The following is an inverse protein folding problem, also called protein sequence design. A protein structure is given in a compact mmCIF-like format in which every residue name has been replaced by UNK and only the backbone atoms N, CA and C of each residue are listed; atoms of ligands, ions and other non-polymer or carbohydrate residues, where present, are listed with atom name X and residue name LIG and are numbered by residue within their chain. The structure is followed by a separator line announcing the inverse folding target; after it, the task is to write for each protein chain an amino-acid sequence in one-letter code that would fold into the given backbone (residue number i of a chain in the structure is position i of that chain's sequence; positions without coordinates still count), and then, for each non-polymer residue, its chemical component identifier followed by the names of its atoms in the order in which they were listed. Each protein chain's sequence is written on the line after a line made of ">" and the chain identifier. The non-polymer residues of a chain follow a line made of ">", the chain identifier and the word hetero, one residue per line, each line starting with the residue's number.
data_IF_263452892482
#
_entry.id   IF_263452892482
#
_cell.length_a   1.000
_cell.length_b   1.000
_cell.length_c   1.000
_cell.angle_alpha   90.00
_cell.angle_beta   90.00
_cell.angle_gamma   90.00
#
_symmetry.space_group_name_H-M   'P 1'
#
loop_
_entity.id
_entity.type
_entity.pdbx_description
1 polymer ?
#
# COMPACT_ATOMS: atom_id res chain seq x y z
N UNK A 1 -6.66 6.39 0.45
CA UNK A 1 -5.17 6.81 -0.03
C UNK A 1 -5.14 6.63 -1.72
N UNK A 2 -4.55 7.19 -2.31
CA UNK A 2 -3.97 7.24 -3.74
C UNK A 2 -2.81 8.22 -3.67
N UNK A 3 -1.77 7.45 -4.70
CA UNK A 3 -0.61 7.84 -5.05
C UNK A 3 -0.68 7.92 -6.38
N UNK A 4 -0.06 8.60 -6.91
CA UNK A 4 -0.31 8.84 -8.51
C UNK A 4 -1.37 9.48 -8.71
N UNK A 5 -1.12 9.78 -10.08
CA UNK A 5 -2.06 10.46 -11.55
C UNK A 5 -3.27 9.28 -11.84
N UNK A 6 -4.15 9.88 -12.88
CA UNK A 6 -5.34 9.03 -12.99
C UNK A 6 -5.12 8.00 -14.23
N UNK A 7 -3.03 8.05 -15.13
CA UNK A 7 -2.81 6.82 -15.87
C UNK A 7 -1.88 6.00 -15.00
N UNK A 8 -1.51 6.12 -13.75
CA UNK A 8 -0.98 5.65 -13.45
C UNK A 8 -1.09 6.24 -11.92
N UNK A 9 -1.88 5.00 -10.64
CA UNK A 9 -1.35 5.01 -9.29
C UNK A 9 -1.95 3.92 -8.56
N UNK A 10 -1.52 3.99 -7.54
CA UNK A 10 -2.13 2.85 -6.33
C UNK A 10 -2.97 3.26 -5.78
N UNK A 11 -4.11 3.00 -5.30
CA UNK A 11 -4.96 3.61 -3.98
C UNK A 11 -5.39 2.46 -3.18
N UNK A 12 -5.57 2.56 -1.97
CA UNK A 12 -5.73 1.83 -0.92
C UNK A 12 -7.26 2.27 -0.23
N UNK A 13 -8.26 2.11 -0.44
CA UNK A 13 -9.57 2.32 0.35
C UNK A 13 -10.04 1.19 1.72
N UNK A 14 -10.11 2.01 2.94
CA UNK A 14 -10.67 1.18 4.07
C UNK A 14 -12.09 1.13 3.98
N UNK A 15 -12.24 -0.83 3.98
CA UNK A 15 -13.73 -0.68 3.91
C UNK A 15 -14.11 -1.19 5.42
N UNK A 16 -15.08 -0.82 6.32
CA UNK A 16 -15.41 -1.20 7.64
C UNK A 16 -15.73 -2.54 7.70
N UNK A 17 -14.86 -2.12 8.71
CA UNK A 17 -13.67 -3.83 9.87
C UNK A 17 -14.66 -5.28 9.78
N UNK A 18 -14.25 -5.99 9.24
CA UNK A 18 -15.07 -6.97 9.58
C UNK A 18 -14.22 -8.36 10.28
N UNK A 19 -14.55 -8.52 11.58
CA UNK A 19 -13.48 -9.43 12.27
C UNK A 19 -11.88 -9.19 12.88
N UNK A 20 -12.06 -7.84 13.15
CA UNK A 20 -10.43 -7.67 13.50
C UNK A 20 -9.34 -7.40 12.44
N UNK A 21 -9.87 -7.40 11.22
CA UNK A 21 -8.56 -7.29 10.43
C UNK A 21 -8.88 -5.29 9.62
N UNK A 22 -8.13 -4.58 8.83
CA UNK A 22 -8.19 -3.67 7.77
C UNK A 22 -8.29 -4.53 6.58
N UNK A 23 -10.14 -4.42 6.22
CA UNK A 23 -10.55 -4.62 4.82
C UNK A 23 -10.17 -3.70 4.18
N UNK A 24 -9.83 -3.59 3.20
CA UNK A 24 -9.60 -2.70 2.34
C UNK A 24 -10.24 -2.96 0.60
N UNK A 25 -10.06 -1.88 0.12
CA UNK A 25 -9.99 -2.18 -1.56
C UNK A 25 -8.75 -1.64 -1.99
N UNK A 26 -8.27 -2.23 -3.04
CA UNK A 26 -6.91 -1.77 -3.49
C UNK A 26 -7.02 -2.08 -5.24
N UNK A 27 -7.11 -0.85 -5.80
CA UNK A 27 -6.66 -0.48 -7.09
C UNK A 27 -5.62 0.11 -7.63
N UNK A 28 -4.38 -0.92 -8.50
CA UNK A 28 -3.29 -0.59 -9.69
C UNK A 28 -3.41 -0.05 -10.73
N UNK A 29 -3.31 0.82 -11.54
CA UNK A 29 -3.60 1.25 -12.42
C UNK A 29 -2.19 1.45 -12.91
N UNK A 30 -1.89 1.04 -14.12
CA UNK A 30 -0.72 1.74 -14.84
C UNK A 30 -0.52 1.55 -16.52
N UNK A 31 0.21 2.75 -17.25
CA UNK A 31 -0.40 3.09 -18.30
C UNK A 31 0.89 3.02 -19.63
N UNK A 32 1.51 1.91 -20.26
CA UNK A 32 2.31 2.00 -21.23
C UNK A 32 2.07 1.97 -22.25
N UNK A 33 2.83 2.40 -23.05
CA UNK A 33 2.56 2.17 -24.73
C UNK A 33 1.37 1.79 -25.43
N UNK A 34 0.71 2.66 -25.07
CA UNK A 34 -1.13 2.96 -25.64
C UNK A 34 -2.06 1.74 -24.76
N UNK A 35 -1.27 0.91 -23.67
CA UNK A 35 -1.74 -0.16 -23.08
C UNK A 35 -2.17 0.19 -21.54
N UNK A 36 -3.42 0.03 -21.18
CA UNK A 36 -4.01 0.04 -19.84
C UNK A 36 -4.12 -1.48 -18.95
N UNK A 37 -3.51 -1.13 -17.83
CA UNK A 37 -3.16 -2.15 -17.26
C UNK A 37 -3.82 -2.04 -15.40
N UNK A 38 -4.92 -2.78 -15.27
CA UNK A 38 -5.60 -2.95 -14.10
C UNK A 38 -5.70 -3.89 -13.24
N UNK A 39 -4.72 -4.40 -11.99
CA UNK A 39 -5.44 -4.60 -11.45
C UNK A 39 -6.37 -4.39 -9.77
N UNK A 40 -7.23 -4.81 -9.62
CA UNK A 40 -8.28 -4.34 -8.41
C UNK A 40 -8.50 -5.79 -7.44
N UNK A 41 -8.74 -5.07 -6.22
CA UNK A 41 -9.11 -5.97 -5.38
C UNK A 41 -10.16 -5.81 -4.50
N UNK A 42 -11.29 -6.32 -4.25
CA UNK A 42 -12.47 -5.26 -3.67
C UNK A 42 -12.34 -5.47 -1.94
N UNK A 43 -11.74 -6.89 -1.88
CA UNK A 43 -11.78 -7.15 -0.21
C UNK A 43 -10.29 -7.41 0.18
N UNK A 44 -9.09 -7.20 0.23
CA UNK A 44 -8.44 -7.27 0.44
C UNK A 44 -7.71 -7.19 2.16
N UNK A 45 -7.09 -7.99 2.57
CA UNK A 45 -6.83 -7.87 4.27
C UNK A 45 -5.72 -7.62 4.44
N UNK A 46 -5.17 -6.41 4.65
CA UNK A 46 -3.95 -5.82 5.44
C UNK A 46 -3.68 -6.29 6.85
N UNK A 47 -2.50 -6.78 7.04
CA UNK A 47 -2.17 -7.02 8.42
C UNK A 47 -1.93 -5.57 9.03
N UNK A 48 -3.11 -5.88 10.02
CA UNK A 48 -3.48 -4.74 11.21
C UNK A 48 -2.98 -4.87 12.23
N UNK A 49 -1.64 -5.97 12.43
CA UNK A 49 -1.71 -6.92 13.89
C UNK A 49 -0.69 -5.54 14.53
N UNK A 50 -0.55 -5.46 15.98
CA UNK A 50 -0.11 -4.54 16.80
C UNK A 50 1.86 -4.66 16.40
N UNK A 51 2.13 -5.94 15.98
CA UNK A 51 3.89 -6.21 15.03
C UNK A 51 3.41 -5.58 14.16
N UNK A 52 2.37 -5.48 12.95
CA UNK A 52 2.65 -4.76 12.27
C UNK A 52 2.77 -3.31 12.47
N UNK A 53 1.73 -2.82 13.41
CA UNK A 53 1.26 -1.15 13.50
C UNK A 53 3.10 -0.70 14.26
N UNK A 54 3.44 -1.66 14.94
CA UNK A 54 4.99 -0.95 15.57
C UNK A 54 6.37 -0.98 14.39
N UNK A 55 6.28 -2.18 13.44
CA UNK A 55 6.95 -1.63 12.69
C UNK A 55 6.57 -0.60 11.95
N UNK A 56 5.14 -0.22 11.53
CA UNK A 56 4.75 1.17 10.66
C UNK A 56 5.46 2.30 11.58
N UNK A 57 5.52 2.15 12.79
CA UNK A 57 5.68 3.04 13.50
C UNK A 57 7.01 3.38 13.86
N UNK A 58 7.95 2.22 13.61
CA UNK A 58 9.19 2.49 13.65
C UNK A 58 9.85 3.14 12.21
N UNK A 59 9.16 2.82 11.08
CA UNK A 59 9.19 3.26 9.80
C UNK A 59 9.02 4.59 9.49
N UNK A 60 7.63 5.50 10.49
CA UNK A 60 7.22 6.85 10.33
C UNK A 60 8.20 7.37 11.37
N UNK A 61 8.49 6.44 12.43
CA UNK A 61 9.74 8.00 13.18
C UNK A 61 11.25 7.66 12.81
N UNK A 62 11.72 7.18 11.39
CA UNK A 62 12.66 7.18 10.78
C UNK A 62 13.78 5.76 11.41
N UNK A 63 13.09 5.53 12.29
CA UNK A 63 14.06 4.17 12.77
C UNK A 63 14.41 2.96 12.49
N UNK A 64 13.54 2.71 11.12
CA UNK A 64 13.57 1.81 10.21
C UNK A 64 13.70 2.48 8.96
N UNK A 65 14.36 2.43 7.81
CA UNK A 65 14.32 2.75 6.77
C UNK A 65 13.49 2.19 5.58
N UNK A 66 12.54 0.84 5.85
CA UNK A 66 12.02 -0.38 5.18
C UNK A 66 10.66 -1.09 6.28
N UNK A 67 9.54 -1.72 5.53
CA UNK A 67 8.49 -2.42 6.20
C UNK A 67 8.08 -3.01 4.97
N UNK A 68 7.32 -4.17 5.20
CA UNK A 68 6.46 -5.16 4.42
C UNK A 68 5.27 -5.54 5.21
N UNK A 69 4.31 -5.21 4.66
CA UNK A 69 2.83 -5.49 4.53
C UNK A 69 2.11 -6.44 4.10
N UNK A 70 2.20 -7.51 4.41
CA UNK A 70 1.25 -8.79 3.58
C UNK A 70 -0.09 -8.18 3.58
N UNK A 71 -0.47 -9.17 2.32
CA UNK A 71 -1.80 -9.00 2.24
C UNK A 71 -2.37 -10.50 2.48
N UNK A 72 -3.34 -11.01 2.88
CA UNK A 72 -4.33 -12.31 3.01
C UNK A 72 -4.29 -12.97 1.85
N UNK A 73 -4.18 -12.79 0.53
CA UNK A 73 -4.15 -13.15 -0.80
C UNK A 73 -3.40 -12.69 -1.69
N UNK A 74 -2.46 -14.07 -1.38
CA UNK A 74 -0.90 -13.32 -2.09
C UNK A 74 -0.08 -12.22 -2.70
N UNK A 75 -0.43 -11.41 -1.36
CA UNK A 75 0.07 -10.03 -2.28
C UNK A 75 1.06 -9.14 -1.30
N UNK A 76 1.61 -7.94 -1.75
CA UNK A 76 2.22 -7.69 -0.61
C UNK A 76 2.25 -6.13 -0.78
N UNK A 77 2.75 -4.84 0.27
CA UNK A 77 2.94 -3.60 0.23
C UNK A 77 4.31 -3.44 0.85
N UNK A 78 5.49 -3.20 0.00
CA UNK A 78 6.62 -2.45 0.83
C UNK A 78 7.08 -1.11 0.56
N UNK A 79 7.70 -0.37 1.91
CA UNK A 79 7.77 0.71 1.54
C UNK A 79 9.26 0.73 1.88
N UNK A 80 10.03 1.38 1.44
CA UNK A 80 11.14 2.23 1.32
C UNK A 80 11.25 3.43 1.33
N UNK A 81 12.20 3.82 2.00
CA UNK A 81 12.74 5.40 2.66
C UNK A 81 14.24 5.47 1.86
N UNK A 82 14.44 6.53 1.21
CA UNK A 82 15.78 6.81 0.97
C UNK A 82 16.08 8.18 1.99
N UNK A 83 17.33 8.47 1.35
CA UNK A 83 18.50 9.76 1.93
C UNK A 83 17.85 11.06 1.71
N UNK A 84 16.96 10.65 0.58
CA UNK A 84 16.19 12.23 0.22
C UNK A 84 15.01 12.30 0.83
N UNK A 85 14.44 11.35 2.03
CA UNK A 85 13.33 10.94 2.43
C UNK A 85 11.94 10.64 1.19
N UNK A 86 12.29 10.64 0.06
CA UNK A 86 11.46 9.85 -0.85
C UNK A 86 11.11 8.30 -0.19
N UNK A 87 9.75 8.10 -0.77
CA UNK A 87 9.20 6.78 0.18
C UNK A 87 8.92 5.74 -1.61
N UNK A 88 9.64 4.92 -1.43
CA UNK A 88 9.47 4.23 -2.66
C UNK A 88 8.42 2.91 -2.39
N UNK A 89 6.93 3.04 -2.84
CA UNK A 89 6.04 1.84 -2.66
C UNK A 89 5.60 1.09 -3.47
N UNK A 90 6.04 -0.15 -3.17
CA UNK A 90 6.36 -1.24 -4.11
C UNK A 90 5.19 -2.35 -3.67
N UNK A 91 4.36 -2.48 -4.69
CA UNK A 91 2.76 -3.18 -4.36
C UNK A 91 3.10 -4.86 -5.27
N UNK A 92 2.58 -5.63 -4.78
CA UNK A 92 2.15 -7.09 -5.40
C UNK A 92 0.70 -7.41 -5.21
N UNK A 93 -0.48 -7.27 -6.02
CA UNK A 93 -1.84 -7.65 -5.71
C UNK A 93 -1.92 -8.60 -6.53
N UNK A 94 -2.11 -9.78 -6.00
CA UNK A 94 -2.49 -11.10 -6.68
C UNK A 94 -3.84 -11.73 -6.56
N UNK A 95 -4.38 -12.53 -7.11
CA UNK A 95 -5.94 -13.30 -7.81
C UNK A 95 -5.98 -14.31 -7.42
N UNK A 96 -6.88 -14.83 -6.81
CA UNK A 96 -7.06 -16.25 -6.32
C UNK A 96 -7.14 -17.18 -7.41
N UNK A 97 -7.61 -16.74 -8.30
CA UNK A 97 -8.11 -17.86 -9.23
C UNK A 97 -7.51 -18.13 -10.49
N UNK A 98 -5.98 -17.65 -10.62
CA UNK A 98 -5.43 -17.63 -12.03
C UNK A 98 -4.05 -17.89 -11.89
N UNK A 99 -3.65 -17.62 -10.47
CA UNK A 99 -2.29 -17.43 -10.12
C UNK A 99 -1.36 -16.57 -10.72
N UNK A 100 -1.89 -14.99 -11.40
CA UNK A 100 -2.09 -13.81 -12.17
C UNK A 100 -1.50 -12.80 -10.73
N UNK A 101 -0.52 -12.34 -10.78
CA UNK A 101 -0.20 -11.01 -9.65
C UNK A 101 0.60 -9.64 -10.90
N UNK A 102 -0.24 -8.51 -10.53
CA UNK A 102 0.38 -7.46 -11.00
C UNK A 102 1.43 -6.81 -9.90
N UNK A 103 2.92 -6.49 -10.27
CA UNK A 103 3.80 -5.49 -9.59
C UNK A 103 4.12 -4.48 -10.06
N UNK A 104 3.79 -3.20 -9.34
CA UNK A 104 4.33 -2.31 -9.56
C UNK A 104 4.99 -1.34 -8.42
N UNK A 105 5.55 -0.17 -9.09
CA UNK A 105 6.49 0.82 -7.99
C UNK A 105 5.90 2.42 -8.34
N UNK A 106 5.90 2.97 -7.28
CA UNK A 106 5.44 4.08 -7.38
C UNK A 106 6.35 5.44 -6.02
N UNK A 107 6.79 6.10 -6.28
CA UNK A 107 7.69 7.00 -5.48
C UNK A 107 6.48 8.13 -5.43
N UNK A 108 6.67 8.26 -3.67
CA UNK A 108 6.01 9.81 -3.01
C UNK A 108 7.16 10.54 -2.32
N UNK A 109 7.22 11.27 -3.11
CA UNK A 109 8.66 12.59 -3.37
C UNK A 109 8.73 13.22 -1.57
N UNK A 110 9.70 13.67 -1.30
CA UNK A 110 10.02 13.94 0.01
C UNK A 110 8.96 14.69 0.65
N UNK A 111 8.50 15.60 0.21
CA UNK A 111 7.84 16.64 0.61
C UNK A 111 6.01 15.90 0.90
N UNK A 112 5.96 14.89 0.68
CA UNK A 112 4.54 14.27 0.37
C UNK A 112 4.53 12.97 1.58
N UNK A 113 5.80 13.19 2.11
CA UNK A 113 5.98 11.70 3.08
C UNK A 113 5.32 11.94 3.88
N UNK A 114 5.34 13.10 4.82
CA UNK A 114 4.62 13.09 6.23
C UNK A 114 3.24 12.54 5.91
N UNK A 115 2.19 13.08 4.94
CA UNK A 115 0.91 13.31 4.09
C UNK A 115 0.88 11.78 4.22
N UNK A 116 1.62 10.63 3.39
CA UNK A 116 1.49 9.70 3.49
C UNK A 116 1.78 8.78 4.15
N UNK A 117 2.33 9.00 5.37
CA UNK A 117 2.95 8.21 6.67
C UNK A 117 1.13 8.10 7.34
N UNK A 118 1.38 9.35 7.33
CA UNK A 118 -0.10 9.75 8.15
C UNK A 118 -1.67 9.25 7.86
N UNK A 119 -1.91 9.27 6.76
CA UNK A 119 -2.31 8.57 5.99
C UNK A 119 -3.03 6.74 5.86
N UNK A 120 -1.77 6.29 5.99
CA UNK A 120 -1.40 5.17 5.97
C UNK A 120 -1.36 4.76 7.22
N UNK A 121 -0.91 5.10 7.84
CA UNK A 121 -1.25 4.62 9.77
C UNK A 121 -2.58 4.89 9.94
N UNK A 122 -3.47 5.81 9.61
CA UNK A 122 -4.71 5.78 9.50
C UNK A 122 -5.59 4.89 9.55
N UNK A 123 -4.66 4.05 8.19
CA UNK A 123 -5.60 2.82 7.64
C UNK A 123 -5.04 1.41 8.52
N UNK A 124 -3.66 1.59 8.85
CA UNK A 124 -3.39 0.18 9.94
C UNK A 124 -4.03 0.08 11.09
N UNK A 125 -4.31 1.79 11.60
CA UNK A 125 -5.08 1.75 12.93
C UNK A 125 -6.58 1.50 12.75
N UNK A 126 -6.88 1.93 11.93
CA UNK A 126 -8.72 1.89 11.29
C UNK A 126 -9.29 3.01 12.22
N UNK A 127 -8.45 4.39 12.17
CA UNK A 127 -8.71 5.75 12.57
C UNK A 127 -9.17 6.21 10.87
N UNK A 128 -10.86 6.41 11.05
CA UNK A 128 -10.93 7.43 10.08
C UNK A 128 -12.18 8.36 10.20
#
# INVERSE_FOLDING_TARGET
>A
MRIGQDDNFFSIESIPRQGGYASCRVEAVASASGRRFTASHDRLMLDSSDTTIQRFTEFESLRSEQIEIPFTEAGWLRLQRDARGCITVRYRIGGWTASAAMEGELVVEGEFAGSFCSEFGALLRGQR
#
